data_IF_950269152505
#
_entry.id   IF_950269152505
#
_cell.length_a   1.000
_cell.length_b   1.000
_cell.length_c   1.000
_cell.angle_alpha   90.00
_cell.angle_beta   90.00
_cell.angle_gamma   90.00
#
_symmetry.space_group_name_H-M   'P 1'
#
loop_
_entity.id
_entity.type
_entity.pdbx_description
1 polymer ?
#
# COMPACT_ATOMS: atom_id res chain seq x y z
N UNK A 1 11.22 -7.18 11.30
CA UNK A 1 10.13 -6.19 11.20
C UNK A 1 9.52 -5.95 9.75
N UNK A 2 8.12 -5.85 9.90
CA UNK A 2 7.27 -5.79 9.02
C UNK A 2 7.35 -4.55 8.24
N UNK A 3 7.84 -4.25 7.08
CA UNK A 3 8.05 -2.62 6.87
C UNK A 3 7.53 -2.11 5.78
N UNK A 4 6.10 -0.80 5.96
CA UNK A 4 5.37 -0.49 4.70
C UNK A 4 6.47 1.20 4.18
N UNK A 5 6.92 1.24 2.81
CA UNK A 5 7.35 2.17 2.35
C UNK A 5 6.42 2.63 1.31
N UNK A 6 6.04 4.31 1.90
CA UNK A 6 5.05 4.53 0.26
C UNK A 6 6.30 6.30 0.26
N UNK A 7 5.62 6.73 -1.31
CA UNK A 7 6.52 7.18 -1.97
C UNK A 7 5.50 7.80 -2.99
N UNK A 8 6.18 9.21 -2.88
CA UNK A 8 5.33 10.03 -3.97
C UNK A 8 5.96 10.05 -5.92
N UNK A 9 7.09 8.81 -5.71
CA UNK A 9 7.59 8.38 -7.18
C UNK A 9 7.38 6.51 -7.13
N UNK A 10 7.54 6.15 -8.55
CA UNK A 10 7.55 5.08 -8.79
C UNK A 10 7.73 3.93 -7.43
N UNK A 11 7.40 2.54 -7.58
CA UNK A 11 7.63 1.70 -6.62
C UNK A 11 9.17 1.52 -6.58
N UNK A 12 9.44 1.59 -7.77
CA UNK A 12 11.23 1.15 -7.89
C UNK A 12 11.81 1.96 -7.00
N UNK A 13 11.77 3.18 -6.55
CA UNK A 13 12.70 3.51 -5.08
C UNK A 13 12.38 3.25 -4.51
N UNK A 14 11.72 3.42 -3.52
CA UNK A 14 11.80 2.34 -2.60
C UNK A 14 11.91 1.15 -2.53
N UNK A 15 12.09 0.30 -3.26
CA UNK A 15 12.81 -1.02 -3.97
C UNK A 15 14.04 -1.13 -3.64
N UNK A 16 14.89 0.20 -4.24
CA UNK A 16 16.30 0.09 -4.11
C UNK A 16 16.69 0.06 -2.83
N UNK A 17 15.86 -0.20 -1.96
CA UNK A 17 16.60 -0.56 -0.25
C UNK A 17 16.00 -1.60 0.32
N UNK A 18 15.26 -2.29 -0.39
CA UNK A 18 14.56 -3.25 0.30
C UNK A 18 15.61 -4.50 0.53
N UNK A 19 16.83 -4.71 0.19
CA UNK A 19 17.29 -6.34 0.39
C UNK A 19 18.19 -5.55 1.82
N UNK A 20 18.48 -4.12 2.66
CA UNK A 20 19.11 -4.06 3.04
C UNK A 20 18.30 -3.38 4.43
N UNK A 21 16.91 -3.05 4.26
CA UNK A 21 16.14 -3.27 5.23
C UNK A 21 15.38 -4.65 6.19
N UNK A 22 16.13 -5.80 5.51
CA UNK A 22 15.35 -7.17 5.86
C UNK A 22 13.86 -7.27 6.05
N UNK A 23 13.14 -8.52 6.45
CA UNK A 23 11.93 -9.16 6.87
C UNK A 23 11.11 -8.88 5.41
N UNK A 24 10.16 -8.97 6.02
CA UNK A 24 8.75 -8.72 5.07
C UNK A 24 8.96 -6.59 4.55
N UNK A 25 8.70 -6.87 3.25
CA UNK A 25 8.46 -5.19 3.00
C UNK A 25 7.20 -5.01 2.17
N UNK A 26 6.50 -4.16 2.09
CA UNK A 26 5.53 -3.62 1.15
C UNK A 26 6.07 -2.05 0.55
N UNK A 27 5.34 -2.06 -1.14
CA UNK A 27 6.08 -0.66 -1.41
C UNK A 27 4.22 0.04 -1.96
N UNK A 28 4.04 0.69 -1.59
CA UNK A 28 3.55 1.29 -2.25
C UNK A 28 4.05 2.78 -3.10
N UNK A 29 3.74 2.97 -4.74
CA UNK A 29 4.04 3.79 -5.43
C UNK A 29 3.28 4.43 -6.46
N UNK A 30 3.71 5.43 -7.10
CA UNK A 30 2.45 6.12 -7.97
C UNK A 30 3.39 5.89 -9.53
N UNK A 31 3.15 4.22 -9.65
CA UNK A 31 3.23 3.50 -10.52
C UNK A 31 1.95 4.22 -12.19
N UNK A 32 2.67 4.14 -13.28
CA UNK A 32 1.58 4.64 -14.24
C UNK A 32 1.59 6.29 -14.55
N UNK A 33 0.52 6.71 -15.30
CA UNK A 33 0.32 7.77 -15.66
C UNK A 33 -0.18 8.73 -14.90
N UNK A 34 0.37 10.41 -14.75
CA UNK A 34 -0.25 10.84 -13.72
C UNK A 34 -1.68 11.60 -14.44
N UNK A 35 -2.49 12.27 -13.54
CA UNK A 35 -3.93 12.60 -14.05
C UNK A 35 -4.38 14.22 -13.57
N UNK A 36 -4.75 14.75 -13.84
CA UNK A 36 -5.58 16.11 -13.23
C UNK A 36 -6.30 15.88 -12.47
N UNK A 37 -6.54 16.39 -10.75
CA UNK A 37 -7.19 16.02 -9.64
C UNK A 37 -6.95 16.32 -8.27
N UNK A 38 -6.88 16.46 -7.65
CA UNK A 38 -6.93 16.79 -6.20
C UNK A 38 -5.59 16.06 -5.28
N UNK A 39 -5.27 16.15 -4.67
CA UNK A 39 -3.67 15.76 -4.09
C UNK A 39 -4.60 14.29 -3.42
N UNK A 40 -5.62 14.66 -2.27
CA UNK A 40 -6.52 13.61 -1.55
C UNK A 40 -6.69 12.32 -2.72
N UNK A 41 -7.39 12.95 -3.79
CA UNK A 41 -7.91 12.11 -4.88
C UNK A 41 -6.65 10.99 -5.84
N UNK A 42 -5.53 12.15 -5.64
CA UNK A 42 -4.41 11.37 -6.35
C UNK A 42 -3.76 10.77 -5.47
N UNK A 43 -3.87 10.86 -4.43
CA UNK A 43 -3.16 9.92 -3.49
C UNK A 43 -3.98 8.60 -3.21
N UNK A 44 -4.69 8.68 -3.04
CA UNK A 44 -5.94 7.64 -3.22
C UNK A 44 -6.34 7.09 -4.65
N UNK A 45 -5.66 7.33 -5.68
CA UNK A 45 -5.51 6.66 -7.27
C UNK A 45 -4.45 5.55 -7.01
N UNK A 46 -3.27 6.18 -6.42
CA UNK A 46 -2.14 5.60 -6.56
C UNK A 46 -2.17 4.35 -5.30
N UNK A 47 -2.89 4.50 -4.52
CA UNK A 47 -2.69 3.83 -3.28
C UNK A 47 -1.97 3.94 -2.33
N UNK A 48 -1.30 5.40 -2.27
CA UNK A 48 -0.55 5.82 -1.42
C UNK A 48 -1.14 6.63 -0.21
N UNK A 49 -1.70 6.64 -0.53
CA UNK A 49 -3.11 7.06 1.09
C UNK A 49 -2.80 6.59 2.35
N UNK A 50 -3.38 7.11 3.52
CA UNK A 50 -3.47 6.59 4.72
C UNK A 50 -4.13 5.00 4.74
N UNK A 51 -4.92 5.32 3.84
CA UNK A 51 -6.19 3.61 4.09
C UNK A 51 -4.79 2.38 3.33
N UNK A 52 -4.47 2.96 2.58
CA UNK A 52 -3.72 2.12 1.33
C UNK A 52 -2.25 1.33 2.46
N UNK A 53 -1.49 2.66 3.15
CA UNK A 53 -0.47 2.56 4.52
C UNK A 53 -1.16 1.27 5.53
N UNK A 54 -2.43 1.52 5.96
CA UNK A 54 -2.97 1.09 7.15
C UNK A 54 -3.03 -0.85 6.64
N UNK A 55 -3.81 -1.14 5.43
CA UNK A 55 -3.79 -2.62 5.09
C UNK A 55 -2.68 -2.85 4.57
N UNK A 56 -1.67 -1.84 3.90
CA UNK A 56 0.09 -2.92 3.93
C UNK A 56 0.31 -3.44 4.90
N UNK A 57 0.64 -2.77 6.06
CA UNK A 57 0.83 -3.03 7.77
C UNK A 57 0.20 -4.00 8.07
N UNK A 58 -1.32 -4.26 7.88
CA UNK A 58 -1.94 -5.21 8.42
C UNK A 58 -1.64 -6.55 7.25
N UNK A 59 -1.69 -6.35 6.32
CA UNK A 59 -1.47 -7.86 5.51
C UNK A 59 0.12 -8.20 5.60
N UNK A 60 1.08 -7.42 5.95
CA UNK A 60 1.96 -7.78 6.34
C UNK A 60 2.14 -8.68 7.56
N UNK A 61 1.64 -7.75 8.53
CA UNK A 61 1.05 -8.35 10.09
C UNK A 61 0.96 -9.73 9.89
N UNK A 62 -0.37 -10.10 9.07
CA UNK A 62 -1.61 -11.05 9.01
C UNK A 62 -0.53 -12.48 8.46
N UNK A 63 0.40 -11.97 7.23
CA UNK A 63 1.54 -12.74 6.36
C UNK A 63 2.56 -13.11 7.56
N UNK A 64 2.59 -12.30 8.28
CA UNK A 64 4.25 -12.64 9.16
C UNK A 64 3.24 -13.80 10.31
N UNK A 65 1.95 -14.12 10.19
CA UNK A 65 1.53 -14.76 11.39
C UNK A 65 0.84 -13.94 12.61
N UNK A 66 1.24 -12.70 12.86
CA UNK A 66 1.20 -11.60 13.91
C UNK A 66 -0.10 -11.57 14.21
N UNK A 67 -1.13 -11.55 13.27
CA UNK A 67 -2.66 -11.07 13.00
C UNK A 67 -3.18 -12.98 12.77
N UNK A 68 -4.78 -13.00 13.28
CA UNK A 68 -5.31 -13.81 12.93
C UNK A 68 -5.70 -13.62 11.30
N UNK A 69 -6.03 -14.77 10.63
CA UNK A 69 -6.45 -14.49 9.30
C UNK A 69 -7.90 -14.16 9.01
N UNK A 70 -8.19 -13.17 8.38
CA UNK A 70 -9.25 -12.53 7.85
C UNK A 70 -9.03 -11.23 8.81
N UNK A 71 -8.34 -10.77 9.64
CA UNK A 71 -8.14 -9.65 10.20
C UNK A 71 -8.43 -8.34 9.45
N UNK A 72 -7.73 -7.85 8.03
CA UNK A 72 -7.45 -7.50 7.36
C UNK A 72 -8.83 -7.40 6.19
N UNK A 73 -9.61 -8.07 5.92
CA UNK A 73 -10.45 -8.27 5.57
C UNK A 73 -12.01 -7.63 6.57
N UNK A 74 -11.64 -8.02 7.25
CA UNK A 74 -12.98 -7.23 8.77
C UNK A 74 -12.57 -5.55 8.60
N UNK A 75 -11.46 -5.25 8.71
CA UNK A 75 -10.89 -4.24 8.89
C UNK A 75 -11.19 -3.02 7.62
N UNK A 76 -11.38 -3.86 6.24
CA UNK A 76 -11.30 -3.13 5.23
C UNK A 76 -12.87 -3.10 5.51
N UNK A 77 -13.74 -3.55 5.60
CA UNK A 77 -15.11 -3.56 5.63
C UNK A 77 -15.89 -2.52 7.10
N UNK A 78 -14.86 -2.57 7.81
CA UNK A 78 -15.15 -1.43 9.13
C UNK A 78 -14.91 0.19 8.86
N UNK A 79 -13.75 0.18 7.95
CA UNK A 79 -13.39 1.12 7.51
C UNK A 79 -13.78 1.95 6.04
N UNK A 80 -14.71 0.94 5.36
CA UNK A 80 -15.26 0.89 5.07
C UNK A 80 -13.98 1.62 3.05
N UNK A 81 -13.36 0.94 3.29
CA UNK A 81 -12.14 1.30 2.56
C UNK A 81 -12.17 0.51 1.18
N UNK A 82 -11.98 1.18 0.30
CA UNK A 82 -12.38 0.55 -1.88
C UNK A 82 -11.26 -0.26 -2.06
N UNK A 83 -11.50 -1.56 -2.65
CA UNK A 83 -10.90 -2.36 -3.03
C UNK A 83 -10.79 -2.46 -4.52
N UNK A 84 -11.87 -1.88 -4.96
CA UNK A 84 -11.62 -1.93 -6.45
C UNK A 84 -10.20 -1.27 -7.35
N UNK A 85 -9.50 -1.79 -7.67
CA UNK A 85 -8.07 -1.30 -8.16
C UNK A 85 -8.41 -1.51 -9.73
N UNK A 86 -8.02 0.06 -10.26
CA UNK A 86 -7.95 0.46 -11.74
C UNK A 86 -6.58 -0.24 -11.91
N UNK A 87 -6.22 -0.62 -13.45
CA UNK A 87 -4.89 -0.61 -13.70
C UNK A 87 -4.27 0.81 -14.12
N UNK A 88 -3.42 1.23 -13.86
CA UNK A 88 -3.31 2.60 -13.51
C UNK A 88 -2.02 2.66 -14.48
N UNK A 89 -1.49 1.73 -14.91
CA UNK A 89 0.36 1.46 -16.01
C UNK A 89 -0.80 0.80 -17.36
N UNK A 90 -1.50 0.74 -17.67
CA UNK A 90 -1.88 1.04 -18.72
C UNK A 90 -2.06 1.95 -19.56
#
# INVERSE_FOLDING_TARGET
VPTVAASDYISAVPEMIQRWVGGSFCVLGTDGYGRSDTRDALRKFFEIDSDSIVVGALSLLEKDGVLESGTVASTIETMGIDTERFDVTV
#
